data_IF_569015853949
#
_entry.id   IF_569015853949
#
_cell.length_a   1.000
_cell.length_b   1.000
_cell.length_c   1.000
_cell.angle_alpha   90.00
_cell.angle_beta   90.00
_cell.angle_gamma   90.00
#
_symmetry.space_group_name_H-M   'P 1'
#
loop_
_entity.id
_entity.type
_entity.pdbx_description
1 polymer ?
#
# COMPACT_ATOMS: atom_id res chain seq x y z
N UNK A 1 -32.13 -6.26 -36.15
CA UNK A 1 -30.98 -6.01 -35.65
C UNK A 1 -29.83 -6.93 -35.48
N UNK A 2 -28.37 -6.63 -36.54
CA UNK A 2 -27.31 -7.65 -36.57
C UNK A 2 -26.78 -8.30 -35.21
N UNK A 3 -27.05 -9.43 -34.71
CA UNK A 3 -26.25 -9.93 -34.14
C UNK A 3 -24.58 -9.26 -33.88
N UNK A 4 -24.00 -8.83 -33.89
CA UNK A 4 -22.33 -8.91 -33.97
C UNK A 4 -22.02 -9.27 -32.45
N UNK A 5 -21.06 -10.12 -32.94
CA UNK A 5 -20.14 -11.10 -31.91
C UNK A 5 -19.58 -10.39 -31.16
N UNK A 6 -19.45 -10.34 -29.96
CA UNK A 6 -18.89 -9.59 -29.04
C UNK A 6 -17.06 -9.96 -28.86
N UNK A 7 -16.46 -9.27 -28.74
CA UNK A 7 -14.71 -9.64 -28.06
C UNK A 7 -15.15 -10.48 -26.81
N UNK A 8 -13.84 -11.56 -27.04
CA UNK A 8 -13.78 -12.43 -25.96
C UNK A 8 -13.36 -11.83 -24.65
N UNK A 9 -13.10 -10.54 -24.41
CA UNK A 9 -12.45 -9.57 -23.33
C UNK A 9 -13.38 -9.21 -22.84
N UNK A 10 -14.74 -8.88 -23.40
CA UNK A 10 -15.57 -7.89 -22.37
C UNK A 10 -17.03 -9.34 -21.91
N UNK A 11 -16.74 -10.44 -22.01
CA UNK A 11 -17.08 -11.58 -21.52
C UNK A 11 -16.88 -11.93 -19.97
N UNK A 12 -17.35 -12.27 -19.04
CA UNK A 12 -17.32 -12.79 -17.47
C UNK A 12 -15.75 -13.53 -17.52
N UNK A 13 -15.75 -14.48 -18.79
CA UNK A 13 -14.32 -15.53 -18.72
C UNK A 13 -13.46 -14.61 -19.08
N UNK A 14 -13.79 -14.13 -20.29
CA UNK A 14 -12.22 -13.28 -20.91
C UNK A 14 -11.73 -12.28 -19.48
N UNK A 15 -12.86 -11.55 -18.68
CA UNK A 15 -12.58 -10.65 -17.37
C UNK A 15 -11.73 -11.27 -16.56
N UNK A 16 -12.36 -12.67 -16.30
CA UNK A 16 -11.57 -13.42 -15.10
C UNK A 16 -10.14 -13.89 -15.63
N UNK A 17 -9.83 -14.25 -16.86
CA UNK A 17 -8.69 -14.69 -17.10
C UNK A 17 -7.65 -13.54 -17.04
N UNK A 18 -7.99 -12.19 -17.79
CA UNK A 18 -7.30 -11.24 -17.66
C UNK A 18 -6.90 -10.04 -16.00
N UNK A 19 -8.17 -10.26 -15.43
CA UNK A 19 -7.32 -10.31 -13.96
C UNK A 19 -7.03 -11.46 -13.28
N UNK A 20 -6.39 -12.58 -13.55
CA UNK A 20 -6.10 -13.23 -12.85
C UNK A 20 -6.99 -14.38 -11.57
N UNK A 21 -8.28 -13.90 -11.70
CA UNK A 21 -9.10 -14.57 -11.21
C UNK A 21 -10.38 -15.82 -11.38
N UNK A 22 -10.69 -16.84 -10.53
CA UNK A 22 -11.58 -17.28 -10.76
C UNK A 22 -12.65 -16.71 -11.03
N UNK A 23 -14.36 -17.35 -12.11
CA UNK A 23 -15.16 -16.78 -12.69
C UNK A 23 -15.79 -16.35 -11.00
N UNK A 24 -16.09 -17.15 -10.26
CA UNK A 24 -17.08 -16.84 -9.24
C UNK A 24 -16.80 -16.15 -8.49
N UNK A 25 -15.70 -15.13 -8.50
CA UNK A 25 -14.87 -14.25 -7.64
C UNK A 25 -15.70 -12.67 -8.01
N UNK A 26 -16.21 -12.80 -9.19
CA UNK A 26 -16.42 -11.80 -9.91
C UNK A 26 -17.71 -11.20 -9.45
N UNK A 27 -18.93 -12.89 -9.36
CA UNK A 27 -20.03 -12.30 -9.21
C UNK A 27 -20.79 -11.02 -8.69
N UNK A 28 -19.90 -11.08 -6.68
CA UNK A 28 -20.63 -10.10 -5.99
C UNK A 28 -20.37 -8.57 -7.08
N UNK A 29 -18.52 -8.32 -6.83
CA UNK A 29 -18.72 -7.50 -7.72
C UNK A 29 -19.32 -6.55 -9.17
N UNK A 30 -19.67 -7.84 -10.19
CA UNK A 30 -20.48 -7.38 -11.04
C UNK A 30 -21.80 -7.06 -10.63
N UNK A 31 -22.46 -7.62 -9.97
CA UNK A 31 -23.78 -7.59 -8.90
C UNK A 31 -24.00 -6.09 -7.91
N UNK A 32 -22.76 -5.78 -7.64
CA UNK A 32 -22.81 -4.11 -7.41
C UNK A 32 -22.98 -3.25 -8.26
N UNK A 33 -21.77 -3.13 -9.15
CA UNK A 33 -21.44 -2.24 -10.44
C UNK A 33 -22.78 -2.38 -11.01
N UNK A 34 -23.50 -3.36 -11.56
CA UNK A 34 -24.95 -3.19 -11.95
C UNK A 34 -26.18 -2.75 -11.54
N UNK A 35 -26.34 -2.98 -9.45
CA UNK A 35 -27.55 -2.22 -8.65
C UNK A 35 -26.83 -0.71 -8.65
N UNK A 36 -25.94 -0.04 -8.97
CA UNK A 36 -25.04 0.98 -8.83
C UNK A 36 -25.73 1.56 -10.86
N UNK A 37 -25.62 0.66 -11.51
CA UNK A 37 -26.01 1.10 -12.62
C UNK A 37 -24.57 1.75 -13.51
N UNK A 38 -23.65 1.43 -12.98
CA UNK A 38 -22.19 1.33 -13.58
C UNK A 38 -22.64 0.80 -15.21
N UNK A 39 -22.29 -0.75 -14.98
CA UNK A 39 -22.26 -1.82 -15.88
C UNK A 39 -24.09 -2.61 -16.12
N UNK A 40 -24.28 -3.00 -17.47
CA UNK A 40 -25.23 -3.94 -17.89
C UNK A 40 -24.49 -5.12 -18.40
N UNK A 41 -25.43 -6.06 -18.14
CA UNK A 41 -25.23 -7.39 -18.50
C UNK A 41 -26.10 -8.14 -19.49
N UNK A 42 -25.53 -8.62 -20.36
CA UNK A 42 -26.70 -9.87 -21.64
C UNK A 42 -25.81 -10.79 -21.94
N UNK A 43 -26.72 -11.74 -22.46
CA UNK A 43 -26.00 -13.07 -22.59
C UNK A 43 -26.00 -12.75 -24.95
N UNK A 44 -24.93 -12.90 -25.39
CA UNK A 44 -23.98 -12.74 -26.82
C UNK A 44 -23.37 -13.75 -26.64
N UNK A 45 -23.22 -14.00 -27.93
CA UNK A 45 -22.11 -14.83 -29.00
C UNK A 45 -20.77 -14.29 -28.97
N UNK A 46 -19.69 -14.55 -28.63
CA UNK A 46 -18.06 -14.41 -27.84
C UNK A 46 -17.56 -15.38 -29.26
N UNK A 47 -16.14 -14.13 -30.29
CA UNK A 47 -15.92 -14.74 -30.75
C UNK A 47 -14.87 -15.78 -29.79
N UNK A 48 -14.79 -16.68 -30.29
CA UNK A 48 -13.82 -17.96 -29.93
C UNK A 48 -14.50 -18.65 -28.37
N UNK A 49 -15.61 -18.46 -28.10
CA UNK A 49 -16.27 -18.68 -27.11
C UNK A 49 -17.08 -19.48 -27.31
N UNK A 50 -16.93 -20.53 -28.50
CA UNK A 50 -17.71 -21.77 -28.67
C UNK A 50 -19.32 -21.15 -29.02
N UNK A 51 -20.37 -22.45 -29.06
CA UNK A 51 -21.52 -22.35 -29.64
C UNK A 51 -22.63 -21.89 -28.55
N UNK A 52 -21.67 -21.85 -27.09
CA UNK A 52 -22.65 -21.00 -26.06
C UNK A 52 -22.43 -19.84 -25.92
N UNK A 53 -23.56 -19.09 -26.13
CA UNK A 53 -23.78 -17.86 -25.37
C UNK A 53 -23.30 -17.53 -24.01
N UNK A 54 -22.26 -16.46 -24.03
CA UNK A 54 -21.62 -16.08 -22.76
C UNK A 54 -22.43 -14.76 -21.97
N UNK A 55 -22.05 -14.54 -20.80
CA UNK A 55 -22.56 -13.54 -19.87
C UNK A 55 -21.54 -12.22 -20.61
N UNK A 56 -22.08 -11.13 -21.36
CA UNK A 56 -21.13 -9.57 -21.77
C UNK A 56 -21.49 -9.09 -20.78
N UNK A 57 -20.35 -7.97 -20.57
CA UNK A 57 -20.38 -6.70 -19.60
C UNK A 57 -20.13 -5.42 -20.65
N UNK A 58 -20.87 -4.62 -20.32
CA UNK A 58 -20.88 -3.67 -20.82
C UNK A 58 -20.86 -2.16 -19.77
N UNK A 59 -20.02 -1.13 -19.81
CA UNK A 59 -20.03 -0.23 -19.00
C UNK A 59 -21.06 0.92 -19.67
N UNK A 60 -21.77 1.37 -18.73
CA UNK A 60 -23.39 2.26 -19.26
C UNK A 60 -22.32 3.77 -19.45
N UNK A 61 -23.12 4.89 -19.96
CA UNK A 61 -22.54 6.08 -19.99
C UNK A 61 -22.06 6.55 -18.81
N UNK A 62 -22.71 6.13 -17.75
CA UNK A 62 -22.27 6.66 -16.31
C UNK A 62 -21.07 5.90 -15.71
N UNK A 63 -21.16 4.79 -16.09
CA UNK A 63 -19.61 3.90 -15.73
C UNK A 63 -18.46 4.55 -16.20
N UNK A 64 -18.85 4.36 -17.92
CA UNK A 64 -17.38 5.17 -18.80
C UNK A 64 -17.60 6.22 -18.05
N UNK A 65 -18.48 7.22 -17.54
CA UNK A 65 -17.54 8.44 -16.92
C UNK A 65 -16.76 8.52 -15.76
N UNK A 66 -17.40 7.67 -14.98
CA UNK A 66 -16.68 7.16 -13.61
C UNK A 66 -15.80 6.36 -13.59
N UNK A 67 -15.41 5.57 -15.11
CA UNK A 67 -14.14 4.79 -15.07
C UNK A 67 -13.28 5.98 -15.43
N UNK A 68 -13.44 7.05 -16.39
CA UNK A 68 -12.67 7.91 -16.98
C UNK A 68 -12.18 8.89 -16.23
N UNK A 69 -13.27 9.58 -14.83
CA UNK A 69 -12.37 10.12 -13.98
C UNK A 69 -12.18 9.56 -12.66
N UNK A 70 -12.01 8.28 -12.67
CA UNK A 70 -11.03 7.32 -11.93
C UNK A 70 -9.40 7.67 -11.55
N UNK A 71 -9.48 8.54 -10.79
CA UNK A 71 -7.94 8.91 -10.67
C UNK A 71 -7.36 7.31 -9.94
N UNK A 72 -6.87 6.51 -9.91
CA UNK A 72 -6.09 5.44 -9.73
C UNK A 72 -5.46 6.00 -7.89
N UNK A 73 -5.64 6.14 -7.03
CA UNK A 73 -5.37 6.60 -5.67
C UNK A 73 -3.89 5.78 -5.77
N UNK A 74 -2.83 6.35 -6.66
CA UNK A 74 -1.26 6.21 -5.85
C UNK A 74 -1.63 6.85 -4.47
N UNK A 75 -1.52 5.75 -3.62
CA UNK A 75 -0.95 5.61 -2.64
C UNK A 75 0.19 6.41 -2.49
N UNK A 76 0.44 7.87 -2.69
CA UNK A 76 1.52 8.21 -2.89
C UNK A 76 1.78 8.91 -1.49
N UNK A 77 2.39 7.86 -0.29
CA UNK A 77 2.81 8.42 0.39
C UNK A 77 3.22 9.88 0.37
N UNK A 78 2.45 10.71 2.00
CA UNK A 78 2.65 12.07 1.58
C UNK A 78 4.29 12.39 2.56
N UNK A 79 4.91 11.21 2.94
CA UNK A 79 6.20 11.12 3.29
C UNK A 79 7.18 10.19 2.73
N UNK A 80 7.89 9.84 3.52
CA UNK A 80 9.25 9.00 2.66
C UNK A 80 10.09 8.33 3.89
N UNK A 81 10.51 7.06 3.79
CA UNK A 81 11.35 6.07 4.83
C UNK A 81 12.50 5.93 3.74
N UNK A 82 13.58 6.31 4.25
CA UNK A 82 15.32 6.01 4.52
C UNK A 82 15.62 5.25 4.98
N UNK A 83 16.85 4.79 4.34
CA UNK A 83 18.08 3.56 5.03
C UNK A 83 17.57 2.33 5.01
N UNK A 84 17.15 1.67 5.76
CA UNK A 84 17.03 0.04 5.84
C UNK A 84 15.82 -0.66 6.14
N UNK A 85 14.70 -0.33 6.21
CA UNK A 85 13.50 -0.70 6.93
C UNK A 85 12.82 -2.26 6.50
N UNK A 86 12.90 -3.28 6.96
CA UNK A 86 12.10 -4.07 6.81
C UNK A 86 11.04 -4.07 6.41
N UNK A 87 10.58 -5.16 5.56
CA UNK A 87 8.89 -5.42 5.14
C UNK A 87 8.45 -5.46 6.06
N UNK A 88 7.17 -4.08 4.63
CA UNK A 88 5.78 -4.41 5.89
C UNK A 88 5.44 -5.49 6.24
N UNK A 89 4.63 -5.95 7.38
CA UNK A 89 3.65 -7.16 7.79
C UNK A 89 2.59 -6.23 8.44
N UNK A 90 1.37 -7.14 7.96
CA UNK A 90 0.23 -6.79 8.75
C UNK A 90 0.42 -7.43 10.13
N UNK A 91 -0.03 -6.18 11.25
CA UNK A 91 -0.23 -6.45 12.58
C UNK A 91 -1.72 -6.52 12.81
N UNK A 92 -2.08 -7.31 13.74
CA UNK A 92 -3.79 -6.99 14.98
C UNK A 92 -3.72 -7.24 15.93
N UNK A 93 -4.47 -6.56 16.33
CA UNK A 93 -4.71 -6.61 18.04
C UNK A 93 -3.53 -5.78 18.83
N UNK A 94 -3.12 -4.62 17.85
CA UNK A 94 -2.25 -3.68 18.53
C UNK A 94 -2.38 -2.08 18.70
N UNK A 95 -3.63 -1.67 18.27
CA UNK A 95 -4.78 -0.51 17.91
C UNK A 95 -4.08 -0.04 19.18
N UNK A 96 -4.28 0.07 20.43
CA UNK A 96 -4.22 0.60 21.94
C UNK A 96 -2.88 0.88 21.66
N UNK A 97 -1.82 0.30 21.75
CA UNK A 97 -0.70 0.23 21.69
C UNK A 97 -0.01 1.27 20.67
N UNK A 98 -0.38 0.82 19.60
CA UNK A 98 -0.41 2.38 18.15
C UNK A 98 -0.64 3.52 18.86
N UNK A 99 -2.26 3.95 19.49
CA UNK A 99 -2.55 4.93 19.44
C UNK A 99 -1.75 5.43 20.34
N UNK A 100 -1.29 4.58 22.38
CA UNK A 100 -0.48 5.61 23.03
C UNK A 100 0.70 5.91 22.37
N UNK A 101 1.58 5.10 21.84
CA UNK A 101 2.62 5.38 20.94
C UNK A 101 2.51 6.49 20.49
N UNK A 102 1.86 6.93 19.41
CA UNK A 102 1.59 7.74 18.51
C UNK A 102 1.46 9.56 19.52
N UNK A 103 0.06 9.19 20.37
CA UNK A 103 0.38 10.45 21.02
C UNK A 103 1.26 10.85 22.02
N UNK A 104 2.11 9.99 22.33
CA UNK A 104 3.97 10.25 22.63
C UNK A 104 4.35 10.84 22.21
N UNK A 105 4.42 10.47 20.58
CA UNK A 105 5.27 11.28 19.79
C UNK A 105 4.53 12.40 19.60
N UNK A 106 3.50 12.84 19.37
CA UNK A 106 2.75 14.06 18.82
C UNK A 106 3.43 14.96 20.10
N UNK A 107 3.48 14.63 21.38
CA UNK A 107 3.89 15.39 22.43
C UNK A 107 5.49 15.53 22.70
N UNK A 108 6.23 14.88 21.31
CA UNK A 108 7.65 15.33 21.52
C UNK A 108 8.23 14.37 21.72
N UNK A 109 7.97 12.88 22.62
CA UNK A 109 8.52 12.13 23.17
C UNK A 109 9.71 11.15 22.68
N UNK A 110 10.80 11.24 23.13
CA UNK A 110 11.95 10.19 22.57
C UNK A 110 10.99 8.18 23.65
N UNK A 111 10.75 7.35 22.95
CA UNK A 111 10.33 6.23 22.59
C UNK A 111 11.32 5.07 22.48
N UNK A 112 11.61 4.32 23.83
CA UNK A 112 12.34 3.16 23.72
C UNK A 112 11.60 2.06 24.27
N UNK A 113 11.33 0.96 23.02
CA UNK A 113 10.47 -0.07 22.74
C UNK A 113 10.86 -1.43 23.41
N UNK A 114 10.58 -1.97 24.16
CA UNK A 114 10.97 -3.44 25.31
C UNK A 114 10.14 -4.61 25.10
N UNK A 115 10.51 -5.66 25.28
CA UNK A 115 9.93 -6.76 25.19
C UNK A 115 10.58 -7.79 25.13
N UNK A 116 10.08 -9.08 24.90
CA UNK A 116 10.64 -10.32 24.69
C UNK A 116 10.93 -10.79 23.23
N UNK A 117 12.30 -10.99 22.86
CA UNK A 117 12.88 -11.94 21.51
C UNK A 117 12.01 -12.84 20.97
N UNK A 118 11.45 -11.74 19.74
CA UNK A 118 10.56 -12.74 18.54
C UNK A 118 8.89 -12.39 18.91
N UNK A 119 8.62 -10.86 19.73
CA UNK A 119 7.26 -10.64 20.12
C UNK A 119 6.85 -9.71 19.06
N UNK A 120 7.62 -8.88 17.82
CA UNK A 120 7.05 -8.59 17.25
C UNK A 120 7.14 -7.09 17.21
N UNK A 121 8.49 -6.71 18.03
CA UNK A 121 8.35 -5.06 18.20
C UNK A 121 8.96 -4.48 16.06
N UNK A 122 10.41 -5.35 16.00
CA UNK A 122 10.40 -4.42 14.73
C UNK A 122 8.90 -4.48 13.61
N UNK A 123 8.39 -5.26 13.79
CA UNK A 123 7.57 -5.22 12.53
C UNK A 123 6.51 -4.58 12.96
N UNK A 124 5.87 -3.99 14.51
CA UNK A 124 5.22 -3.15 14.94
C UNK A 124 5.60 -1.64 14.92
N UNK A 125 6.92 -1.52 15.00
CA UNK A 125 7.42 -0.22 14.91
C UNK A 125 7.55 -0.03 13.12
N UNK A 126 7.72 -0.99 12.48
CA UNK A 126 7.86 -1.02 10.55
C UNK A 126 6.22 -0.70 10.11
N UNK A 127 4.82 -1.18 10.64
CA UNK A 127 3.56 -0.76 11.18
C UNK A 127 3.47 0.78 11.20
N UNK A 128 3.79 1.31 12.53
CA UNK A 128 3.53 2.44 12.91
C UNK A 128 4.44 3.46 12.09
N UNK A 129 5.63 3.27 11.64
CA UNK A 129 6.81 3.78 10.74
C UNK A 129 5.54 4.18 9.14
N UNK A 130 4.77 2.76 8.72
CA UNK A 130 4.14 3.06 7.70
C UNK A 130 3.17 4.21 8.02
N UNK A 131 2.48 4.33 8.83
CA UNK A 131 1.39 5.14 9.43
C UNK A 131 1.43 6.40 9.39
N UNK A 132 2.67 6.72 9.51
CA UNK A 132 3.45 8.26 9.99
C UNK A 132 3.99 8.29 8.78
N UNK A 133 4.78 7.59 7.78
CA UNK A 133 5.19 8.07 6.53
C UNK A 133 3.51 8.71 5.80
N UNK A 134 2.33 7.76 5.77
CA UNK A 134 1.31 7.95 5.18
C UNK A 134 0.48 9.44 5.34
N UNK A 135 0.65 10.08 6.76
CA UNK A 135 0.27 11.14 7.59
C UNK A 135 1.71 12.23 6.89
N UNK A 136 2.88 12.05 6.11
CA UNK A 136 3.73 12.94 5.62
C UNK A 136 5.03 13.24 6.33
N UNK A 137 5.26 12.16 7.33
CA UNK A 137 6.37 12.41 8.45
C UNK A 137 7.60 11.88 7.17
N UNK A 138 8.26 12.00 7.47
CA UNK A 138 9.51 11.31 6.71
C UNK A 138 10.02 10.86 7.99
N UNK A 139 11.07 9.50 7.61
CA UNK A 139 11.28 8.81 9.04
C UNK A 139 12.39 8.01 7.83
N UNK A 140 13.74 8.14 8.76
CA UNK A 140 14.88 7.91 8.72
C UNK A 140 15.40 6.36 9.55
N UNK A 141 15.54 5.43 9.08
CA UNK A 141 15.58 4.14 9.90
C UNK A 141 16.93 3.66 9.65
N UNK A 142 17.68 3.12 10.63
CA UNK A 142 18.89 2.17 11.11
C UNK A 142 18.08 0.91 11.71
N UNK A 143 18.81 -0.14 11.07
CA UNK A 143 18.81 -1.53 11.68
C UNK A 143 20.21 -1.48 12.71
N UNK A 144 20.64 -2.05 13.61
CA UNK A 144 21.85 -1.79 14.94
C UNK A 144 22.43 -3.06 14.14
N UNK A 145 23.75 -3.45 14.38
CA UNK A 145 24.56 -5.20 14.78
C UNK A 145 25.62 -4.51 15.39
N UNK A 146 26.17 -5.70 15.06
CA UNK A 146 27.94 -5.59 15.88
C UNK A 146 28.84 -4.79 15.20
N UNK A 147 28.52 -4.32 13.42
CA UNK A 147 29.23 -3.39 12.93
C UNK A 147 28.73 -1.95 12.72
N UNK A 148 28.21 -1.46 13.47
CA UNK A 148 27.52 -0.16 13.51
C UNK A 148 28.30 0.54 14.31
N UNK A 149 28.81 1.70 13.67
CA UNK A 149 29.73 2.77 14.24
C UNK A 149 28.39 3.97 13.44
N UNK A 150 29.06 5.19 14.65
CA UNK A 150 29.03 6.66 14.06
C UNK A 150 28.95 7.18 12.73
N UNK A 151 30.04 6.57 11.99
CA UNK A 151 30.21 7.01 11.02
C UNK A 151 28.78 6.21 9.72
N UNK A 152 28.80 4.60 10.31
CA UNK A 152 27.86 4.10 9.70
C UNK A 152 26.12 4.57 9.81
N UNK A 153 25.83 5.07 10.88
CA UNK A 153 24.78 5.66 11.15
C UNK A 153 24.49 6.93 10.47
N UNK A 154 25.53 7.64 10.56
CA UNK A 154 25.55 8.86 9.89
C UNK A 154 25.07 8.76 8.11
N UNK A 155 25.78 7.38 7.38
CA UNK A 155 25.46 7.44 5.78
C UNK A 155 24.75 6.52 6.03
N UNK A 156 23.42 5.62 6.80
CA UNK A 156 22.13 5.20 6.21
C UNK A 156 21.23 6.32 6.62
N UNK A 157 21.27 7.39 7.96
CA UNK A 157 20.30 8.13 7.60
C UNK A 157 20.36 8.90 7.35
N UNK A 158 21.69 9.72 6.83
CA UNK A 158 21.57 11.41 5.62
C UNK A 158 21.79 10.81 5.00
N UNK A 159 22.54 10.01 4.57
CA UNK A 159 23.53 9.50 3.06
C UNK A 159 25.08 9.43 2.84
N UNK A 160 25.90 9.79 1.70
CA UNK A 160 27.22 9.64 1.45
C UNK A 160 27.51 11.01 2.02
N UNK A 161 27.17 11.97 2.08
CA UNK A 161 27.59 13.21 2.20
C UNK A 161 27.43 13.48 3.99
N UNK A 162 27.04 12.46 4.85
CA UNK A 162 27.06 12.59 6.54
C UNK A 162 28.39 12.99 7.05
N UNK A 163 28.05 13.73 7.97
CA UNK A 163 29.37 13.90 9.07
C UNK A 163 29.74 12.93 9.44
N UNK A 164 31.03 12.18 10.34
CA UNK A 164 31.59 11.12 10.66
C UNK A 164 31.37 11.70 12.64
N UNK A 165 30.90 12.74 13.02
CA UNK A 165 30.56 12.82 14.54
C UNK A 165 29.55 12.61 14.62
N UNK A 166 29.11 12.26 15.90
CA UNK A 166 27.64 12.63 16.15
C UNK A 166 26.78 13.40 16.69
N UNK A 167 27.76 14.64 16.69
CA UNK A 167 26.88 15.60 16.96
C UNK A 167 27.06 16.43 15.82
N UNK A 168 27.43 16.67 15.05
CA UNK A 168 27.29 17.26 13.67
C UNK A 168 26.55 15.91 12.46
N UNK A 169 26.03 14.78 12.78
CA UNK A 169 24.82 14.01 12.46
C UNK A 169 23.61 14.29 13.02
N UNK A 170 23.50 14.79 14.09
CA UNK A 170 22.51 15.32 14.65
C UNK A 170 21.87 17.06 14.50
N UNK A 171 22.99 17.67 14.43
CA UNK A 171 23.13 18.98 13.89
C UNK A 171 22.15 18.95 12.43
N UNK A 172 23.05 18.00 11.65
CA UNK A 172 22.78 18.04 9.94
C UNK A 172 20.92 17.09 9.50
N UNK A 173 20.28 16.59 10.79
CA UNK A 173 19.39 15.80 11.05
C UNK A 173 17.81 16.84 10.64
N UNK A 174 17.47 17.31 10.02
CA UNK A 174 15.89 17.94 9.94
C UNK A 174 15.31 18.06 10.98
N UNK A 175 14.67 18.89 11.77
CA UNK A 175 13.71 18.94 13.08
C UNK A 175 12.87 18.35 12.78
N UNK A 176 11.61 17.67 12.03
CA UNK A 176 11.04 17.13 12.20
C UNK A 176 10.91 16.21 11.48
N UNK A 177 12.33 15.51 10.79
CA UNK A 177 12.31 13.81 11.00
C UNK A 177 12.16 12.62 12.44
N UNK A 178 11.59 11.58 12.00
CA UNK A 178 11.50 10.66 12.86
C UNK A 178 12.65 9.60 13.14
N UNK A 179 13.65 9.93 13.48
CA UNK A 179 14.58 8.90 13.62
C UNK A 179 14.43 7.15 14.33
N UNK A 180 14.49 5.98 13.70
CA UNK A 180 14.16 4.97 14.04
C UNK A 180 15.62 3.82 14.13
N UNK A 181 15.59 3.44 15.44
CA UNK A 181 16.64 2.53 15.63
C UNK A 181 16.36 1.36 16.16
N UNK A 182 16.70 0.14 15.08
CA UNK A 182 15.70 -1.19 15.46
C UNK A 182 17.43 -2.04 15.65
#
# INVERSE_FOLDING_TARGET
>A
MSAWDVPRIASLPGLSERLGVVRSALHGHIKILQEDGLIVTRQAHVIEGGSRKRTVIHPTTEGRRKASSFIEEEKSSLGEIFGNPPNLVEIVGREESMTSILNKMIEGESIILTGLPGIGKTAFVRSLASLLMNEGNTIRWMRFDSDSDVPIVGKTIIGEDSPTTSDAIVGMLPPNDIVIFD
#
